data_IF_341108000781
#
_entry.id   IF_341108000781
#
_cell.length_a   1.000
_cell.length_b   1.000
_cell.length_c   1.000
_cell.angle_alpha   90.00
_cell.angle_beta   90.00
_cell.angle_gamma   90.00
#
_symmetry.space_group_name_H-M   'P 1'
#
loop_
_entity.id
_entity.type
_entity.pdbx_description
1 polymer ?
#
# COMPACT_ATOMS: atom_id res chain seq x y z
N UNK A 1 -4.36 -23.78 -6.54
CA UNK A 1 -4.14 -22.59 -5.83
C UNK A 1 -4.13 -21.08 -6.63
N UNK A 2 -3.57 -21.04 -7.61
CA UNK A 2 -3.50 -19.70 -8.50
C UNK A 2 -4.76 -19.40 -8.81
N UNK A 3 -5.97 -20.16 -9.08
CA UNK A 3 -7.20 -19.88 -9.35
C UNK A 3 -7.62 -19.38 -8.28
N UNK A 4 -7.57 -19.36 -7.10
CA UNK A 4 -7.94 -18.86 -5.76
C UNK A 4 -7.68 -17.94 -5.15
N UNK A 5 -6.22 -17.07 -5.50
CA UNK A 5 -5.57 -15.89 -5.70
C UNK A 5 -5.89 -15.25 -6.72
N UNK A 6 -6.04 -15.58 -7.88
CA UNK A 6 -6.98 -14.84 -8.72
C UNK A 6 -8.26 -14.35 -8.68
N UNK A 7 -9.07 -15.01 -8.21
CA UNK A 7 -10.16 -14.57 -7.75
C UNK A 7 -10.40 -13.54 -6.60
N UNK A 8 -9.46 -13.83 -5.27
CA UNK A 8 -9.27 -12.70 -4.13
C UNK A 8 -7.59 -12.85 -3.73
N UNK A 9 -6.92 -11.24 -4.31
CA UNK A 9 -5.32 -11.21 -4.38
C UNK A 9 -5.21 -11.04 -3.25
N UNK A 10 -6.15 -10.71 -1.90
CA UNK A 10 -6.34 -10.01 -0.59
C UNK A 10 -6.45 -11.23 0.19
N UNK A 11 -6.59 -12.55 -0.10
CA UNK A 11 -6.45 -13.21 0.80
C UNK A 11 -5.69 -13.49 1.40
N UNK A 12 -5.71 -13.84 2.58
CA UNK A 12 -4.23 -14.70 3.61
C UNK A 12 -4.41 -15.64 3.37
N UNK A 13 -3.33 -15.77 3.68
CA UNK A 13 -2.73 -17.57 3.82
C UNK A 13 -3.57 -18.18 4.82
N UNK A 14 -3.06 -17.61 6.03
CA UNK A 14 -4.98 -18.04 7.25
C UNK A 14 -6.09 -18.80 6.48
N UNK A 15 -6.47 -17.53 5.89
CA UNK A 15 -7.85 -18.00 5.41
C UNK A 15 -7.94 -19.20 3.74
N UNK A 16 -6.87 -18.82 2.95
CA UNK A 16 -6.37 -20.10 2.27
C UNK A 16 -6.19 -21.36 2.74
N UNK A 17 -5.61 -21.28 3.98
CA UNK A 17 -5.58 -22.81 5.11
C UNK A 17 -6.98 -23.30 5.10
N UNK A 18 -7.87 -22.35 5.66
CA UNK A 18 -9.13 -22.84 6.03
C UNK A 18 -10.36 -22.79 4.63
N UNK A 19 -9.71 -22.39 3.83
CA UNK A 19 -10.53 -22.84 2.30
C UNK A 19 -10.30 -24.05 2.02
N UNK A 20 -9.22 -24.44 1.93
CA UNK A 20 -8.06 -25.58 1.26
C UNK A 20 -7.76 -26.96 1.96
N UNK A 21 -8.10 -26.85 3.37
CA UNK A 21 -7.64 -27.95 4.60
C UNK A 21 -6.23 -28.36 4.16
N UNK A 22 -5.41 -27.13 3.80
CA UNK A 22 -3.93 -27.58 4.10
C UNK A 22 -2.98 -26.57 4.33
N UNK A 23 -2.02 -27.60 5.52
CA UNK A 23 -1.50 -26.92 6.05
C UNK A 23 -0.85 -25.10 5.94
N UNK A 24 -0.69 -24.32 6.62
CA UNK A 24 -0.02 -23.08 6.57
C UNK A 24 1.42 -22.88 5.25
N UNK A 25 1.81 -24.13 6.33
CA UNK A 25 3.76 -24.02 5.46
C UNK A 25 3.48 -24.55 3.77
N UNK A 26 2.95 -25.52 3.23
CA UNK A 26 2.31 -25.91 2.55
C UNK A 26 1.96 -24.78 1.34
N UNK A 27 0.63 -24.07 2.14
CA UNK A 27 0.26 -23.24 1.43
C UNK A 27 1.09 -21.87 0.86
N UNK A 28 2.14 -21.50 1.99
CA UNK A 28 2.98 -20.81 1.51
C UNK A 28 4.19 -20.87 0.89
N UNK A 29 4.75 -22.59 0.77
CA UNK A 29 5.28 -23.03 -0.47
C UNK A 29 4.84 -22.61 -1.75
N UNK A 30 3.55 -23.47 -1.65
CA UNK A 30 2.80 -23.35 -3.07
C UNK A 30 2.53 -21.43 -3.19
N UNK A 31 2.57 -20.86 -3.05
CA UNK A 31 2.21 -19.38 -2.94
C UNK A 31 4.07 -19.13 -3.93
N UNK A 32 4.54 -19.42 -3.49
CA UNK A 32 6.44 -19.44 -3.51
C UNK A 32 6.68 -19.94 -4.88
N UNK A 33 5.99 -20.93 -5.15
CA UNK A 33 6.49 -22.01 -6.55
C UNK A 33 5.97 -20.89 -7.56
N UNK A 34 4.77 -20.53 -6.96
CA UNK A 34 3.84 -20.09 -8.49
C UNK A 34 4.43 -18.75 -8.49
N UNK A 35 5.32 -17.85 -7.97
CA UNK A 35 5.99 -16.38 -7.98
C UNK A 35 4.96 -15.41 -7.82
N UNK A 36 3.91 -16.26 -6.39
CA UNK A 36 3.34 -14.83 -5.87
C UNK A 36 3.72 -14.41 -4.65
N UNK A 37 4.35 -13.08 -4.20
CA UNK A 37 4.71 -12.67 -2.97
C UNK A 37 3.76 -11.91 -2.75
N UNK A 38 3.67 -11.30 -1.23
CA UNK A 38 2.90 -10.68 -0.22
C UNK A 38 3.05 -9.21 -0.64
N UNK A 39 2.62 -8.27 -1.35
CA UNK A 39 2.62 -7.13 -1.21
C UNK A 39 1.83 -6.16 -0.30
N UNK A 40 2.22 -5.34 0.17
CA UNK A 40 1.23 -4.06 0.67
C UNK A 40 0.96 -3.45 0.09
N UNK A 41 -0.08 -3.36 -0.07
CA UNK A 41 -1.35 -2.68 -0.37
C UNK A 41 -1.29 -1.22 -0.86
N UNK A 42 -1.25 -0.53 -1.60
CA UNK A 42 -0.56 0.75 -2.12
C UNK A 42 -1.62 1.70 -1.79
N UNK A 43 -1.44 2.96 -0.56
CA UNK A 43 -2.45 3.73 -0.19
C UNK A 43 -2.81 4.48 -1.55
N UNK A 44 -4.20 4.59 -1.65
CA UNK A 44 -4.89 5.04 -2.89
C UNK A 44 -5.71 6.40 -2.01
N UNK A 45 -5.37 7.66 -2.26
CA UNK A 45 -6.05 8.82 -1.36
C UNK A 45 -7.53 9.04 -1.50
N UNK A 46 -8.04 8.41 -3.10
CA UNK A 46 -9.96 8.49 -3.11
C UNK A 46 -10.38 7.56 -3.80
N UNK A 47 -11.53 6.73 -3.61
CA UNK A 47 -12.17 6.24 -4.78
C UNK A 47 -12.89 6.91 -5.29
N UNK A 48 -12.91 6.71 -6.60
CA UNK A 48 -12.67 8.23 -7.62
C UNK A 48 -13.81 7.00 -8.49
N UNK A 49 -15.33 7.64 -8.32
CA UNK A 49 -16.46 7.69 -9.24
C UNK A 49 -16.55 7.19 -11.05
N UNK A 50 -17.11 6.67 -11.81
CA UNK A 50 -16.42 6.62 -13.26
C UNK A 50 -16.81 8.39 -13.94
N UNK A 51 -17.82 8.62 -13.59
CA UNK A 51 -17.39 10.09 -14.14
C UNK A 51 -16.03 11.24 -14.06
N UNK A 52 -15.20 10.69 -12.82
CA UNK A 52 -14.26 11.37 -12.53
C UNK A 52 -13.24 10.38 -13.19
N UNK A 53 -13.54 9.28 -13.11
CA UNK A 53 -12.09 8.37 -13.82
C UNK A 53 -12.68 8.80 -15.62
N UNK A 54 -13.63 9.27 -16.08
CA UNK A 54 -13.46 9.85 -17.35
C UNK A 54 -12.75 10.99 -17.56
N UNK A 55 -13.40 11.91 -16.48
CA UNK A 55 -13.52 13.28 -16.87
C UNK A 55 -11.62 13.60 -16.79
N UNK A 56 -11.19 12.62 -15.68
CA UNK A 56 -9.08 12.23 -15.50
C UNK A 56 -8.79 12.28 -16.68
N UNK A 57 -9.07 10.92 -17.62
CA UNK A 57 -8.66 10.30 -18.46
C UNK A 57 -8.91 11.03 -19.79
N UNK A 58 -9.81 11.74 -20.24
CA UNK A 58 -10.26 12.90 -21.09
C UNK A 58 -9.33 13.95 -21.19
N UNK A 59 -8.90 14.74 -19.97
CA UNK A 59 -8.44 15.96 -19.70
C UNK A 59 -6.06 15.14 -20.02
N UNK A 60 -6.41 14.43 -19.19
CA UNK A 60 -4.98 13.69 -19.76
C UNK A 60 -4.35 13.35 -20.99
N UNK A 61 -5.71 12.49 -21.72
CA UNK A 61 -5.23 12.35 -23.10
C UNK A 61 -5.36 13.56 -23.89
N UNK A 62 -6.12 14.82 -24.15
CA UNK A 62 -5.68 16.11 -24.51
C UNK A 62 -4.39 17.28 -23.98
N UNK A 63 -4.22 16.63 -22.76
CA UNK A 63 -2.60 17.24 -22.50
C UNK A 63 -1.59 16.55 -23.10
N UNK A 64 -1.60 15.56 -23.04
CA UNK A 64 -0.79 14.25 -23.74
C UNK A 64 -0.37 14.45 -25.52
N UNK A 65 -1.57 14.89 -25.91
CA UNK A 65 -1.60 15.27 -27.15
C UNK A 65 -0.99 16.94 -27.39
N UNK A 66 -1.38 17.80 -26.70
CA UNK A 66 -1.00 18.79 -26.60
C UNK A 66 0.71 19.13 -26.78
N UNK A 67 0.80 18.01 -25.31
CA UNK A 67 2.61 17.97 -25.27
C UNK A 67 3.42 17.49 -26.18
N UNK A 68 2.71 16.43 -27.08
CA UNK A 68 3.76 16.23 -28.37
C UNK A 68 3.20 17.49 -29.46
N UNK A 69 2.53 18.73 -29.53
CA UNK A 69 2.76 19.55 -30.66
C UNK A 69 3.20 20.63 -30.12
N UNK A 70 3.19 21.05 -28.56
CA UNK A 70 4.44 22.16 -28.05
C UNK A 70 4.91 22.18 -27.04
N UNK A 71 5.15 22.80 -26.81
CA UNK A 71 6.69 22.29 -25.20
C UNK A 71 6.03 23.37 -24.33
N UNK A 72 4.77 23.33 -23.85
CA UNK A 72 4.22 23.97 -22.81
C UNK A 72 4.11 23.72 -21.70
N UNK A 73 4.97 22.32 -21.39
CA UNK A 73 5.38 22.26 -20.13
C UNK A 73 6.63 22.86 -19.26
N UNK A 74 7.68 23.39 -20.60
CA UNK A 74 8.74 23.93 -19.88
C UNK A 74 8.48 25.37 -19.47
N UNK A 75 7.65 26.10 -19.70
CA UNK A 75 6.97 27.06 -18.48
C UNK A 75 5.98 27.00 -17.84
N UNK A 76 5.55 25.73 -17.69
CA UNK A 76 4.35 25.66 -16.91
C UNK A 76 4.72 25.84 -15.43
N UNK A 77 4.01 27.15 -14.11
CA UNK A 77 3.85 27.05 -12.80
C UNK A 77 2.98 26.42 -12.01
N UNK A 78 3.69 25.06 -11.53
CA UNK A 78 2.95 24.80 -10.68
C UNK A 78 2.98 24.97 -9.14
N UNK A 79 2.22 24.90 -8.44
CA UNK A 79 1.57 25.32 -7.43
C UNK A 79 0.76 24.37 -6.21
N UNK A 80 1.47 24.13 -5.10
CA UNK A 80 0.80 23.52 -4.20
C UNK A 80 1.04 23.55 -2.71
N UNK A 81 0.41 23.34 -2.02
CA UNK A 81 0.61 23.75 -0.25
C UNK A 81 0.42 22.91 0.25
N UNK A 82 1.97 22.10 0.89
CA UNK A 82 2.47 21.18 1.94
C UNK A 82 2.42 21.59 3.32
N UNK A 83 1.63 21.15 4.24
CA UNK A 83 1.79 21.23 5.23
C UNK A 83 3.23 20.80 5.96
N UNK A 84 3.75 21.30 6.76
CA UNK A 84 5.16 20.81 7.40
C UNK A 84 4.92 20.78 8.87
N UNK A 85 4.53 19.61 9.36
CA UNK A 85 4.77 19.43 10.95
C UNK A 85 5.84 19.54 11.35
N UNK A 86 5.53 20.03 12.65
CA UNK A 86 7.02 20.49 13.80
C UNK A 86 7.75 19.06 14.15
N UNK A 87 6.97 18.22 14.43
CA UNK A 87 7.29 16.46 14.92
C UNK A 87 6.85 15.73 13.91
N UNK A 88 7.63 15.46 13.24
CA UNK A 88 7.14 14.53 12.16
C UNK A 88 8.01 13.07 12.42
N UNK A 89 8.11 12.95 13.73
CA UNK A 89 8.44 11.51 14.10
C UNK A 89 8.33 10.15 13.03
N UNK A 90 9.25 9.65 12.25
CA UNK A 90 9.01 8.41 11.75
C UNK A 90 9.17 7.26 12.52
N UNK A 91 7.84 6.41 12.21
CA UNK A 91 8.07 4.95 13.10
C UNK A 91 9.26 4.28 12.23
N UNK A 92 10.39 3.99 12.58
CA UNK A 92 11.48 3.20 12.04
C UNK A 92 11.03 1.88 12.64
N UNK A 93 11.50 0.62 11.95
CA UNK A 93 11.23 -0.83 11.86
C UNK A 93 12.54 -1.25 13.56
N UNK A 94 11.88 -1.71 14.71
CA UNK A 94 12.39 -2.20 15.54
C UNK A 94 12.81 -3.72 15.54
N UNK A 95 13.92 -4.22 15.53
CA UNK A 95 14.32 -5.10 15.44
C UNK A 95 14.41 -6.33 16.67
N UNK A 96 13.55 -6.36 17.38
CA UNK A 96 12.87 -6.51 18.71
C UNK A 96 12.76 -8.61 19.06
N UNK A 97 13.76 -8.94 20.09
CA UNK A 97 14.14 -10.55 20.13
C UNK A 97 12.64 -10.71 21.22
N UNK A 98 11.86 -11.48 20.02
CA UNK A 98 10.50 -12.11 20.96
C UNK A 98 10.51 -12.59 21.95
N UNK A 99 11.13 -12.58 23.34
CA UNK A 99 11.33 -12.82 24.42
C UNK A 99 11.00 -11.63 25.21
N UNK A 100 10.88 -10.05 25.14
CA UNK A 100 10.62 -9.31 25.82
C UNK A 100 9.21 -9.17 25.70
N UNK A 101 8.35 -9.21 26.88
CA UNK A 101 6.62 -8.67 26.78
C UNK A 101 6.90 -7.19 26.68
N UNK A 102 5.97 -6.99 26.18
CA UNK A 102 5.24 -5.66 26.06
C UNK A 102 5.19 -4.54 26.96
N UNK A 103 5.96 -3.61 27.71
CA UNK A 103 6.30 -2.97 28.42
C UNK A 103 4.65 -2.49 28.74
N UNK A 104 4.21 -2.65 29.63
CA UNK A 104 2.94 -1.69 30.31
C UNK A 104 3.04 -0.87 30.61
N UNK A 105 2.10 0.01 30.49
CA UNK A 105 2.25 1.85 30.97
C UNK A 105 2.40 2.72 31.76
N UNK A 106 2.40 1.36 32.80
CA UNK A 106 2.55 1.53 34.67
C UNK A 106 4.08 2.18 35.06
N UNK A 107 5.19 2.22 34.18
CA UNK A 107 6.46 2.62 34.40
C UNK A 107 6.57 4.05 34.44
N UNK A 108 6.14 4.87 33.95
CA UNK A 108 5.76 6.49 33.97
C UNK A 108 5.47 7.42 35.31
N UNK A 109 5.74 6.88 36.34
CA UNK A 109 5.56 7.53 37.84
C UNK A 109 6.90 7.31 38.46
N UNK A 110 8.13 7.57 37.57
CA UNK A 110 9.17 7.34 38.49
C UNK A 110 10.54 8.49 37.94
N UNK A 111 9.96 9.48 37.94
CA UNK A 111 10.58 10.66 37.80
C UNK A 111 9.79 11.84 37.78
N UNK A 112 9.67 11.99 38.95
CA UNK A 112 9.31 13.46 39.64
C UNK A 112 10.85 14.37 40.22
#
# INVERSE_FOLDING_TARGET
>A
MNAIVEQNPRESVREMFQALGVGIATVSRNLRKVGKVKKLEKWVLHELNENQNDRRNEVCSILYMRKTNDAFLEGMPTCDGKFILYDNRKRSGQVIKLSYPHQSWHQLLMFS
#
